data_IF_089475689732
#
_entry.id   IF_089475689732
#
_cell.length_a   1.000
_cell.length_b   1.000
_cell.length_c   1.000
_cell.angle_alpha   90.00
_cell.angle_beta   90.00
_cell.angle_gamma   90.00
#
_symmetry.space_group_name_H-M   'P 1'
#
loop_
_entity.id
_entity.type
_entity.pdbx_description
1 polymer ?
#
# COMPACT_ATOMS: atom_id res chain seq x y z
N UNK A 1 9.71 28.44 -5.97
CA UNK A 1 8.64 27.23 -5.45
C UNK A 1 7.61 27.69 -6.30
N UNK A 2 6.97 28.65 -5.98
CA UNK A 2 5.64 29.36 -6.70
C UNK A 2 5.46 28.61 -8.30
N UNK A 3 6.48 29.09 -9.01
CA UNK A 3 6.34 28.78 -10.64
C UNK A 3 5.88 27.39 -10.66
N UNK A 4 6.47 26.47 -10.06
CA UNK A 4 6.60 25.15 -10.00
C UNK A 4 5.02 24.51 -9.78
N UNK A 5 4.78 25.17 -8.63
CA UNK A 5 3.57 25.16 -8.09
C UNK A 5 2.81 24.88 -9.27
N UNK A 6 2.63 26.66 -9.98
CA UNK A 6 1.84 26.78 -11.12
C UNK A 6 1.67 26.23 -12.15
N UNK A 7 2.95 25.90 -12.81
CA UNK A 7 3.13 24.63 -13.60
C UNK A 7 2.44 23.43 -13.19
N UNK A 8 2.60 22.60 -12.14
CA UNK A 8 1.87 21.22 -11.89
C UNK A 8 0.38 21.71 -11.41
N UNK A 9 0.11 22.70 -11.11
CA UNK A 9 -1.34 22.90 -11.16
C UNK A 9 -2.34 22.47 -9.97
N UNK A 10 -3.54 21.87 -10.90
CA UNK A 10 -4.28 21.08 -9.66
C UNK A 10 -3.62 19.61 -9.43
N UNK A 11 -2.66 19.11 -9.94
CA UNK A 11 -1.79 17.96 -9.84
C UNK A 11 -1.20 17.74 -8.26
N UNK A 12 -0.92 18.61 -7.90
CA UNK A 12 -0.43 18.76 -6.68
C UNK A 12 -1.22 17.83 -5.38
N UNK A 13 -0.56 16.75 -4.99
CA UNK A 13 -1.41 16.61 -3.57
C UNK A 13 -0.86 16.53 -2.87
N UNK A 14 -1.29 17.36 -1.39
CA UNK A 14 -0.14 17.79 -0.07
C UNK A 14 -0.27 16.23 0.32
N UNK A 15 -1.20 15.22 0.23
CA UNK A 15 -1.39 13.77 0.97
C UNK A 15 -0.41 12.95 0.33
N UNK A 16 0.38 13.13 -1.17
CA UNK A 16 1.30 12.10 -1.77
C UNK A 16 2.36 13.38 -2.00
N UNK A 17 2.65 14.32 -1.93
CA UNK A 17 3.89 14.95 -2.50
C UNK A 17 3.91 16.19 -1.52
N UNK A 18 5.69 16.12 -1.34
CA UNK A 18 6.10 16.64 -0.13
C UNK A 18 7.39 18.14 -1.37
N UNK A 19 7.88 19.00 -0.48
CA UNK A 19 8.95 19.52 -1.41
C UNK A 19 10.33 19.46 -0.12
N UNK A 20 9.67 19.64 1.10
CA UNK A 20 10.91 19.64 1.60
C UNK A 20 10.79 17.96 2.09
N UNK A 21 11.71 17.26 2.92
CA UNK A 21 11.56 16.17 3.71
C UNK A 21 10.42 16.41 4.84
N UNK A 22 9.47 15.20 5.24
CA UNK A 22 8.00 15.15 5.68
C UNK A 22 8.83 15.08 7.17
N UNK A 23 8.41 15.62 8.03
CA UNK A 23 8.69 15.04 9.46
C UNK A 23 8.36 13.94 10.01
N UNK A 24 9.35 13.17 10.72
CA UNK A 24 8.36 12.26 11.54
C UNK A 24 7.36 12.59 12.72
N UNK A 25 6.12 12.98 11.65
CA UNK A 25 4.94 13.25 12.94
C UNK A 25 4.58 11.77 13.08
N UNK A 26 4.55 11.89 15.15
CA UNK A 26 4.32 10.80 15.67
C UNK A 26 2.68 10.81 15.66
N UNK A 27 1.64 10.17 15.04
CA UNK A 27 0.59 9.93 14.60
C UNK A 27 -0.03 10.33 12.94
N UNK A 28 0.87 10.33 12.28
CA UNK A 28 0.54 10.60 10.63
C UNK A 28 0.86 8.99 10.04
N UNK A 29 0.59 8.17 9.83
CA UNK A 29 1.27 6.61 8.88
C UNK A 29 1.56 6.93 7.70
N UNK A 30 2.87 7.64 7.90
CA UNK A 30 4.08 7.48 7.05
C UNK A 30 5.21 7.12 7.40
N UNK A 31 5.68 6.78 7.47
CA UNK A 31 7.16 6.13 8.50
C UNK A 31 7.89 6.71 7.27
N UNK A 32 8.83 7.60 7.81
CA UNK A 32 9.93 7.84 7.10
C UNK A 32 10.95 6.80 7.74
N UNK A 33 11.91 5.97 6.89
CA UNK A 33 12.99 5.00 6.69
C UNK A 33 13.15 4.36 7.78
N UNK A 34 11.58 3.66 8.67
CA UNK A 34 11.48 2.98 9.99
C UNK A 34 12.25 1.43 9.57
N UNK A 35 12.91 1.23 10.27
CA UNK A 35 14.21 -0.16 10.39
C UNK A 35 12.61 -1.20 9.90
N UNK A 36 13.30 -2.65 9.21
CA UNK A 36 12.78 -3.50 8.90
C UNK A 36 11.49 -4.25 10.06
N UNK A 37 11.98 -4.04 11.37
CA UNK A 37 11.38 -4.86 12.37
C UNK A 37 9.80 -3.50 12.42
N UNK A 38 9.94 -2.04 12.17
CA UNK A 38 9.12 -1.49 12.09
C UNK A 38 7.83 -1.25 11.03
N UNK A 39 7.98 -1.93 9.83
CA UNK A 39 7.76 -2.59 9.04
C UNK A 39 6.83 -3.52 8.99
N UNK A 40 7.64 -4.76 9.53
CA UNK A 40 6.84 -5.80 10.52
C UNK A 40 5.80 -5.39 11.25
N UNK A 41 5.79 -4.78 12.46
CA UNK A 41 5.04 -4.23 13.57
C UNK A 41 3.78 -3.79 12.56
N UNK A 42 3.92 -2.84 11.88
CA UNK A 42 3.26 -1.72 11.14
C UNK A 42 2.74 -2.74 10.12
N UNK A 43 2.83 -4.06 9.48
CA UNK A 43 1.42 -4.80 8.53
C UNK A 43 0.85 -5.69 9.34
N UNK A 44 1.47 -5.71 10.73
CA UNK A 44 0.74 -6.93 11.99
C UNK A 44 -0.24 -6.12 12.09
N UNK A 45 -0.16 -4.68 12.93
CA UNK A 45 -1.20 -3.85 13.40
C UNK A 45 -2.22 -3.42 11.87
N UNK A 46 -1.82 -2.97 11.10
CA UNK A 46 -3.16 -2.86 10.10
C UNK A 46 -4.02 -4.24 9.79
N UNK A 47 -3.43 -5.47 9.45
CA UNK A 47 -4.20 -6.43 9.76
C UNK A 47 -4.72 -6.77 11.11
N UNK A 48 -4.83 -6.65 11.81
CA UNK A 48 -5.56 -6.75 13.03
C UNK A 48 -6.62 -5.79 13.10
N UNK A 49 -6.72 -4.94 12.35
CA UNK A 49 -7.75 -3.96 11.50
C UNK A 49 -8.09 -3.74 10.20
N UNK A 50 -8.21 -4.92 9.66
CA UNK A 50 -8.42 -4.60 7.77
C UNK A 50 -9.23 -3.68 7.40
N UNK A 51 -8.66 -2.69 6.27
CA UNK A 51 -9.77 -1.13 5.95
C UNK A 51 -10.79 -2.24 4.99
N UNK A 52 -11.42 -1.51 4.50
CA UNK A 52 -12.67 -2.15 3.42
C UNK A 52 -13.59 -3.39 3.98
N UNK A 53 -14.07 -3.89 3.46
CA UNK A 53 -15.28 -4.66 3.44
C UNK A 53 -14.20 -6.32 3.54
N UNK A 54 -14.84 -7.03 4.28
CA UNK A 54 -14.52 -8.58 3.71
C UNK A 54 -14.77 -8.94 2.90
N UNK A 55 -13.91 -9.96 2.13
CA UNK A 55 -13.98 -10.68 1.10
C UNK A 55 -14.96 -11.20 0.67
N UNK A 56 -15.72 -11.15 -0.39
CA UNK A 56 -16.78 -12.26 -0.37
C UNK A 56 -16.83 -13.67 -0.13
N UNK A 57 -15.43 -14.34 -0.66
CA UNK A 57 -15.16 -15.60 -0.58
C UNK A 57 -15.36 -15.67 0.93
N UNK A 58 -14.08 -15.21 1.47
CA UNK A 58 -14.51 -15.49 3.48
C UNK A 58 -15.76 -15.26 3.99
N UNK A 59 -16.63 -14.19 3.29
CA UNK A 59 -17.75 -14.39 3.92
C UNK A 59 -19.07 -14.85 3.78
N UNK A 60 -18.53 -15.87 2.89
CA UNK A 60 -19.60 -16.83 2.35
C UNK A 60 -19.18 -18.30 3.13
N UNK A 61 -17.85 -18.37 3.87
CA UNK A 61 -17.57 -19.71 4.34
C UNK A 61 -18.54 -20.23 5.57
N UNK A 62 -18.84 -21.31 5.41
CA UNK A 62 -19.99 -21.73 6.52
C UNK A 62 -19.38 -22.35 7.53
N UNK A 63 -18.26 -23.08 7.30
CA UNK A 63 -17.76 -24.28 7.91
C UNK A 63 -18.43 -25.39 7.98
N UNK A 64 -19.14 -25.77 7.66
CA UNK A 64 -20.02 -27.24 7.55
C UNK A 64 -19.84 -28.33 7.22
N UNK A 65 -18.38 -28.71 6.86
CA UNK A 65 -18.20 -29.86 6.40
C UNK A 65 -17.10 -30.37 7.25
N UNK A 66 -16.71 -31.57 7.56
CA UNK A 66 -15.52 -32.18 8.25
C UNK A 66 -16.11 -32.96 9.23
N UNK A 67 -17.50 -33.59 9.67
CA UNK A 67 -17.15 -34.76 10.94
C UNK A 67 -18.15 -35.40 10.41
N UNK A 68 -17.70 -36.70 11.22
CA UNK A 68 -18.48 -38.17 10.77
C UNK A 68 -19.90 -37.71 10.05
N UNK A 69 -19.92 -38.76 9.15
CA UNK A 69 -21.41 -38.91 8.57
C UNK A 69 -22.37 -38.88 9.88
N UNK A 70 -23.31 -38.22 10.18
CA UNK A 70 -24.61 -38.32 10.99
C UNK A 70 -24.48 -36.85 12.10
N UNK A 71 -23.17 -36.46 12.35
CA UNK A 71 -23.20 -34.79 13.02
C UNK A 71 -23.12 -33.72 12.51
N UNK A 72 -24.14 -33.54 12.06
CA UNK A 72 -24.63 -31.79 11.46
C UNK A 72 -24.13 -30.86 12.29
N UNK A 73 -22.94 -30.48 13.27
CA UNK A 73 -22.11 -29.88 14.25
C UNK A 73 -22.12 -28.59 13.46
N UNK A 74 -23.07 -27.71 12.97
CA UNK A 74 -22.73 -26.53 12.25
C UNK A 74 -21.96 -25.59 13.51
N UNK A 75 -20.73 -25.31 12.91
CA UNK A 75 -20.33 -24.10 14.22
C UNK A 75 -21.04 -23.12 14.67
N UNK A 76 -20.63 -22.85 15.66
CA UNK A 76 -21.51 -21.77 16.41
C UNK A 76 -21.55 -20.32 15.53
N UNK A 77 -22.84 -19.68 15.55
CA UNK A 77 -22.29 -18.21 14.60
C UNK A 77 -21.16 -17.20 15.43
N UNK A 78 -20.60 -17.30 16.49
CA UNK A 78 -19.81 -16.83 16.67
C UNK A 78 -18.26 -17.41 16.30
N UNK A 79 -18.11 -18.55 16.68
CA UNK A 79 -17.00 -19.16 15.69
C UNK A 79 -16.78 -19.21 14.34
N UNK A 80 -17.80 -19.51 13.77
CA UNK A 80 -17.82 -18.52 12.10
C UNK A 80 -17.29 -17.49 12.11
N UNK A 81 -18.05 -16.52 12.68
CA UNK A 81 -17.43 -14.90 12.54
C UNK A 81 -15.78 -14.92 12.80
N UNK A 82 -15.50 -15.40 14.23
CA UNK A 82 -14.41 -15.38 14.56
C UNK A 82 -13.36 -15.91 13.41
N UNK A 83 -13.30 -17.00 12.78
CA UNK A 83 -12.68 -17.46 11.67
C UNK A 83 -13.06 -16.89 10.74
N UNK A 84 -13.31 -16.49 9.89
CA UNK A 84 -13.48 -15.41 8.88
C UNK A 84 -13.13 -14.47 9.19
N UNK A 85 -12.76 -13.19 10.38
CA UNK A 85 -12.19 -12.34 10.77
C UNK A 85 -10.87 -12.19 10.54
N UNK A 86 -10.33 -14.20 11.55
CA UNK A 86 -9.19 -14.46 11.39
C UNK A 86 -8.52 -14.96 10.38
N UNK A 87 -9.12 -15.20 9.37
CA UNK A 87 -8.91 -15.47 7.76
C UNK A 87 -7.97 -14.40 7.31
N UNK A 88 -9.29 -13.03 7.22
CA UNK A 88 -9.14 -12.23 6.69
C UNK A 88 -8.24 -11.08 6.82
N UNK A 89 -7.84 -11.67 8.63
CA UNK A 89 -6.68 -10.84 9.02
C UNK A 89 -5.22 -11.49 8.54
N UNK A 90 -5.47 -12.74 8.37
CA UNK A 90 -4.52 -13.06 7.51
C UNK A 90 -3.66 -12.84 6.03
N UNK A 91 -4.85 -12.98 5.72
CA UNK A 91 -4.96 -12.69 4.23
C UNK A 91 -5.04 -11.61 3.33
N UNK A 92 -5.35 -10.31 3.99
CA UNK A 92 -5.46 -8.96 4.38
C UNK A 92 -3.90 -8.70 3.56
N UNK A 93 -3.63 -7.82 2.47
CA UNK A 93 -2.63 -7.10 2.28
C UNK A 93 -2.59 -5.75 1.95
N UNK A 94 -2.07 -5.00 3.25
CA UNK A 94 -2.16 -3.59 3.61
C UNK A 94 -1.13 -3.33 2.54
N UNK A 95 -1.44 -1.88 2.09
CA UNK A 95 -0.14 -0.77 1.66
C UNK A 95 0.26 -0.03 2.37
N UNK A 96 1.81 -0.42 2.92
CA UNK A 96 2.37 0.14 3.66
C UNK A 96 2.87 1.90 2.84
N UNK A 97 3.16 2.56 3.44
CA UNK A 97 3.06 4.19 2.78
C UNK A 97 4.68 4.64 3.23
N UNK A 98 4.98 5.03 2.33
CA UNK A 98 6.50 5.77 3.25
C UNK A 98 7.06 6.69 2.11
N UNK A 99 7.51 7.54 2.58
CA UNK A 99 8.07 8.77 1.61
C UNK A 99 9.43 8.33 0.90
N UNK A 100 9.33 9.01 -0.25
CA UNK A 100 10.19 8.33 -0.95
C UNK A 100 10.85 9.69 -1.60
N UNK A 101 12.36 9.81 -1.52
CA UNK A 101 13.12 11.17 -2.33
C UNK A 101 13.45 10.69 -3.77
N UNK A 102 13.25 11.43 -4.95
CA UNK A 102 13.33 11.46 -6.31
C UNK A 102 14.20 12.11 -6.46
N UNK A 103 14.87 13.04 -5.89
CA UNK A 103 16.18 13.99 -6.16
C UNK A 103 16.39 15.30 -6.84
N UNK A 104 16.77 16.27 -6.84
CA UNK A 104 16.87 17.52 -7.72
C UNK A 104 16.37 17.66 -8.97
N UNK A 105 16.13 16.25 -9.89
CA UNK A 105 15.30 15.80 -10.69
C UNK A 105 13.82 16.30 -11.16
N UNK A 106 13.27 16.11 -9.79
CA UNK A 106 11.97 15.77 -9.84
C UNK A 106 11.08 16.75 -9.19
N UNK A 107 10.26 17.56 -9.28
CA UNK A 107 9.54 18.54 -8.36
C UNK A 107 8.03 17.48 -7.98
N UNK A 108 7.04 18.28 -6.92
CA UNK A 108 7.64 18.03 -5.95
C UNK A 108 8.96 16.81 -5.98
N UNK A 109 10.10 17.14 -4.92
CA UNK A 109 11.32 15.89 -4.96
C UNK A 109 10.69 15.08 -3.67
N UNK A 110 9.71 14.80 -2.75
CA UNK A 110 9.31 13.88 -2.34
C UNK A 110 7.78 13.24 -2.35
N UNK A 111 7.86 12.19 -2.74
CA UNK A 111 6.49 11.58 -2.67
C UNK A 111 6.10 10.36 -2.13
N UNK A 112 4.73 10.03 -1.80
CA UNK A 112 4.26 9.19 -0.58
C UNK A 112 4.36 8.11 -1.68
N UNK A 113 5.11 6.36 -1.55
CA UNK A 113 4.66 5.67 -2.08
C UNK A 113 4.41 4.59 -1.67
N UNK A 114 3.41 3.54 -2.13
CA UNK A 114 3.07 2.62 -1.58
C UNK A 114 3.86 1.21 -2.01
N UNK A 115 3.70 0.34 -1.05
CA UNK A 115 4.65 -0.80 -1.17
C UNK A 115 3.73 -1.83 -0.64
N UNK A 116 3.90 -3.57 -0.82
CA UNK A 116 3.49 -4.54 -0.18
C UNK A 116 4.22 -5.39 0.91
N UNK A 117 3.95 -5.85 1.66
CA UNK A 117 4.69 -6.42 3.02
C UNK A 117 4.96 -8.20 2.59
N UNK A 118 6.38 -8.49 1.95
CA UNK A 118 6.16 -9.83 1.34
C UNK A 118 7.25 -10.48 2.14
N UNK A 119 7.63 -9.97 3.43
CA UNK A 119 8.32 -11.11 4.33
C UNK A 119 8.05 -12.15 5.12
N UNK A 120 6.15 -12.23 4.95
CA UNK A 120 5.63 -13.35 5.65
C UNK A 120 4.31 -14.31 4.32
N UNK A 121 4.11 -15.21 4.81
CA UNK A 121 3.00 -15.86 3.90
C UNK A 121 1.49 -14.98 4.17
N UNK A 122 0.81 -14.79 3.44
CA UNK A 122 -0.32 -14.20 3.42
C UNK A 122 -1.72 -15.39 2.91
N UNK A 123 -1.33 -16.62 3.00
CA UNK A 123 -2.66 -17.53 2.80
C UNK A 123 -2.02 -18.91 3.94
N UNK A 124 -2.43 -19.97 3.72
CA UNK A 124 -2.78 -20.91 4.62
C UNK A 124 -3.27 -21.99 3.96
N UNK A 125 -3.08 -23.44 3.85
CA UNK A 125 -1.39 -23.27 4.06
C UNK A 125 -0.76 -22.29 3.15
N UNK A 126 1.22 -22.17 3.90
CA UNK A 126 1.83 -21.18 3.29
C UNK A 126 2.16 -21.59 2.15
N UNK A 127 2.48 -19.89 1.55
CA UNK A 127 2.99 -20.12 -0.16
C UNK A 127 2.84 -19.17 -0.78
N UNK A 128 1.83 -18.14 -0.46
CA UNK A 128 1.38 -17.14 -1.56
C UNK A 128 2.12 -16.08 -0.29
N UNK A 129 2.49 -14.68 -1.00
CA UNK A 129 3.10 -13.52 -0.51
C UNK A 129 1.86 -11.84 -1.10
N UNK A 130 1.77 -10.80 -0.43
CA UNK A 130 1.21 -9.69 -0.73
C UNK A 130 2.29 -9.31 -1.93
N UNK A 131 1.19 -9.06 -3.00
CA UNK A 131 2.05 -8.29 -4.26
C UNK A 131 1.55 -7.09 -4.85
N UNK A 132 1.71 -6.23 -5.18
CA UNK A 132 1.21 -5.13 -5.61
C UNK A 132 -0.17 -5.93 -7.01
N UNK A 133 -1.55 -5.41 -6.77
CA UNK A 133 -2.65 -5.53 -7.21
C UNK A 133 -3.44 -4.53 -8.35
N UNK A 134 -3.23 -3.34 -7.93
CA UNK A 134 -3.69 -1.52 -8.56
C UNK A 134 -2.34 -1.04 -7.92
N UNK A 135 -2.19 -0.13 -9.37
CA UNK A 135 -1.43 1.26 -9.27
C UNK A 135 -2.18 2.31 -9.48
N UNK A 136 -1.96 3.49 -9.59
CA UNK A 136 -1.91 4.65 -9.45
C UNK A 136 -1.20 5.84 -10.24
N UNK A 137 -1.72 6.63 -10.84
CA UNK A 137 -0.69 7.34 -11.24
C UNK A 137 -0.36 9.03 -10.19
N UNK A 138 0.56 9.31 -10.12
CA UNK A 138 1.00 11.08 -9.71
C UNK A 138 1.29 11.77 -11.04
N UNK A 139 1.13 12.75 -11.27
CA UNK A 139 1.72 13.77 -11.91
C UNK A 139 2.70 14.14 -11.24
N UNK A 140 4.02 14.47 -11.56
CA UNK A 140 5.07 15.13 -11.16
C UNK A 140 6.23 15.61 -12.42
N UNK A 141 6.84 16.84 -12.00
CA UNK A 141 7.25 17.57 -12.93
C UNK A 141 8.91 16.37 -13.10
N UNK A 142 9.80 16.75 -14.16
CA UNK A 142 11.05 15.87 -14.26
C UNK A 142 11.69 17.36 -15.01
N UNK A 143 12.50 17.37 -14.67
CA UNK A 143 13.79 18.07 -15.35
C UNK A 143 14.73 16.83 -16.44
N UNK A 144 14.18 17.50 -17.54
CA UNK A 144 14.88 16.91 -18.56
C UNK A 144 15.58 17.71 -20.10
N UNK A 145 16.85 17.96 -20.28
CA UNK A 145 17.12 18.34 -21.37
C UNK A 145 17.00 17.91 -22.65
N UNK A 146 17.26 18.45 -23.86
CA UNK A 146 16.88 17.97 -25.06
C UNK A 146 18.01 17.45 -25.63
N UNK A 147 18.86 17.77 -25.57
CA UNK A 147 20.33 17.54 -26.38
C UNK A 147 21.64 16.91 -25.37
N UNK A 148 22.08 15.98 -25.70
CA UNK A 148 23.33 15.40 -25.10
C UNK A 148 24.20 16.94 -25.14
N UNK A 149 24.69 17.30 -23.56
CA UNK A 149 25.46 18.57 -23.36
C UNK A 149 23.98 19.65 -22.49
N UNK A 150 23.51 19.06 -21.85
CA UNK A 150 22.80 20.16 -21.06
C UNK A 150 22.03 21.51 -22.08
N UNK A 151 22.16 21.21 -23.00
CA UNK A 151 21.13 22.52 -23.78
C UNK A 151 19.87 22.50 -23.81
N UNK A 152 18.98 23.23 -23.40
CA UNK A 152 17.46 23.49 -23.62
C UNK A 152 16.90 22.30 -22.76
N UNK A 153 17.09 22.93 -21.55
CA UNK A 153 16.22 21.81 -20.21
C UNK A 153 14.73 22.48 -19.73
N UNK A 154 14.06 21.88 -19.17
CA UNK A 154 13.29 22.43 -18.75
C UNK A 154 12.08 20.90 -18.16
N UNK A 155 11.38 21.92 -17.02
CA UNK A 155 10.13 20.95 -16.26
C UNK A 155 9.05 20.49 -17.32
N UNK A 156 8.72 18.97 -17.44
CA UNK A 156 7.81 18.49 -17.91
C UNK A 156 6.83 17.69 -17.09
N UNK A 157 5.86 17.67 -17.27
CA UNK A 157 5.17 17.05 -16.44
C UNK A 157 4.74 15.61 -16.97
N UNK A 158 5.43 14.65 -16.19
CA UNK A 158 5.12 12.93 -16.31
C UNK A 158 4.12 12.22 -15.20
N UNK A 159 4.25 10.96 -15.39
CA UNK A 159 2.87 10.15 -14.85
C UNK A 159 4.07 9.12 -13.81
N UNK A 160 3.99 9.53 -12.66
CA UNK A 160 4.52 8.59 -11.85
C UNK A 160 4.16 7.61 -11.00
N UNK A 161 4.02 6.13 -11.44
CA UNK A 161 2.85 4.86 -10.95
C UNK A 161 3.40 4.81 -9.26
N UNK A 162 2.55 5.13 -8.24
CA UNK A 162 2.51 4.20 -7.02
C UNK A 162 1.59 3.24 -6.99
N UNK A 163 1.73 2.17 -5.99
CA UNK A 163 1.04 1.05 -5.55
C UNK A 163 0.07 1.48 -4.83
N UNK A 164 -1.40 1.69 -5.35
CA UNK A 164 -2.74 1.97 -4.38
C UNK A 164 -3.89 0.76 -3.73
N UNK A 165 -2.69 -0.94 -4.04
CA UNK A 165 -3.80 -2.40 -3.59
C UNK A 165 -2.95 -3.14 -3.50
N UNK A 166 -2.49 -3.72 -2.61
CA UNK A 166 -2.08 -5.01 -2.56
C UNK A 166 -2.93 -6.47 -2.10
N UNK A 167 -2.71 -7.41 -3.05
CA UNK A 167 -3.25 -8.81 -2.66
C UNK A 167 -2.61 -9.81 -2.71
N UNK A 168 -3.17 -10.78 -1.91
CA UNK A 168 -2.38 -11.93 -1.61
C UNK A 168 -2.52 -13.00 -3.12
N UNK A 169 -1.08 -13.17 -3.59
CA UNK A 169 -1.44 -14.32 -4.62
C UNK A 169 -0.03 -15.27 -4.60
N UNK A 170 0.33 -16.06 -5.17
CA UNK A 170 1.80 -16.84 -5.42
C UNK A 170 2.77 -16.40 -6.14
#
# INVERSE_FOLDING_TARGET
>A
GCLLRSLLGGHYDPGFMATSPPEDRPGGGGVAAGGAEDLAELDQLLRQRPSGAMPSEIKALEFSEGLAPGKKQRLSKKLRRKLQMWLWSQTFCPVLYAWNDLGSRFWPRYVKVGSCFSKRSCSVPEGMVCKPSKSVHLTVLRWRCQRRGGQRCGWIPIQYPIISECKCSC
#
